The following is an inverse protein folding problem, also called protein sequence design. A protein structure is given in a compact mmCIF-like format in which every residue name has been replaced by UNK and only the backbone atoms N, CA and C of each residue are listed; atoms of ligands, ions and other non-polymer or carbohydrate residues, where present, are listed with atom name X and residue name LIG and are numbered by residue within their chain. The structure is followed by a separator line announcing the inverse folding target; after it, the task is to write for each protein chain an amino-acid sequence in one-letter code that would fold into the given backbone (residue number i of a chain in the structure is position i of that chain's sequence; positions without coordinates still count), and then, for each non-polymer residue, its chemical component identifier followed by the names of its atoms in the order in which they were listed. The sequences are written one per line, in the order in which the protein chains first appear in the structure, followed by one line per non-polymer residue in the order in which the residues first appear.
data_IF_529394399457
#
_entry.id   IF_529394399457
#
_cell.length_a   1.000
_cell.length_b   1.000
_cell.length_c   1.000
_cell.angle_alpha   90.00
_cell.angle_beta   90.00
_cell.angle_gamma   90.00
#
_symmetry.space_group_name_H-M   'P 1'
#
loop_
_entity.id
_entity.type
_entity.pdbx_description
1 polymer ?
#
# COMPACT_ATOMS: atom_id res chain seq x y z
N UNK A 1 -17.06 -7.50 -33.77
CA UNK A 1 -17.01 -8.21 -32.27
C UNK A 1 -16.50 -7.23 -31.98
N UNK A 2 -17.42 -6.70 -31.00
CA UNK A 2 -17.00 -5.97 -29.84
C UNK A 2 -16.18 -6.65 -28.59
N UNK A 3 -14.64 -5.75 -28.63
CA UNK A 3 -13.57 -6.32 -27.91
C UNK A 3 -13.75 -6.05 -26.73
N UNK A 4 -14.62 -6.45 -25.91
CA UNK A 4 -14.48 -6.56 -23.94
C UNK A 4 -13.64 -6.32 -23.54
N UNK A 5 -12.62 -4.91 -23.23
CA UNK A 5 -12.10 -4.54 -22.75
C UNK A 5 -11.72 -5.20 -21.52
N UNK A 6 -10.29 -5.89 -21.09
CA UNK A 6 -9.92 -6.67 -19.83
C UNK A 6 -9.05 -5.48 -19.45
N UNK A 7 -9.58 -5.70 -17.75
CA UNK A 7 -9.32 -4.67 -16.78
C UNK A 7 -7.91 -5.08 -16.75
N UNK A 8 -7.04 -6.19 -16.77
CA UNK A 8 -5.96 -6.85 -16.66
C UNK A 8 -4.83 -5.66 -16.53
N UNK A 9 -4.35 -4.86 -17.71
CA UNK A 9 -3.15 -3.90 -17.73
C UNK A 9 -3.59 -2.82 -16.43
N UNK A 10 -4.70 -2.33 -16.05
CA UNK A 10 -4.82 -2.29 -14.56
C UNK A 10 -4.51 -2.53 -13.54
N UNK A 11 -4.78 -3.56 -13.34
CA UNK A 11 -4.54 -4.71 -11.93
C UNK A 11 -3.08 -4.34 -12.22
N UNK A 12 -2.23 -4.96 -13.31
CA UNK A 12 -0.93 -4.98 -13.34
C UNK A 12 -0.57 -3.84 -13.06
N UNK A 13 -0.69 -2.46 -13.60
CA UNK A 13 -0.25 -1.58 -14.00
C UNK A 13 0.06 -1.13 -12.39
N UNK A 14 -1.11 -0.78 -11.41
CA UNK A 14 -0.77 -0.45 -10.17
C UNK A 14 -0.14 -1.74 -9.23
N UNK A 15 0.01 -3.10 -9.59
CA UNK A 15 0.81 -3.74 -9.24
C UNK A 15 2.33 -3.54 -9.25
N UNK A 16 2.54 -2.90 -10.83
CA UNK A 16 3.83 -3.01 -10.71
C UNK A 16 4.59 -1.43 -10.27
N UNK A 17 3.83 -0.26 -10.24
CA UNK A 17 3.78 0.57 -9.41
C UNK A 17 4.07 0.59 -8.41
N UNK A 18 3.52 -0.61 -7.19
CA UNK A 18 3.68 -0.81 -5.93
C UNK A 18 5.28 -1.84 -5.42
N UNK A 19 5.47 -2.24 -6.81
CA UNK A 19 6.63 -3.30 -6.50
C UNK A 19 7.86 -2.67 -6.61
N UNK A 20 7.93 -1.29 -7.65
CA UNK A 20 8.98 -0.52 -8.20
C UNK A 20 8.98 0.19 -6.60
N UNK A 21 8.26 0.91 -5.95
CA UNK A 21 8.51 1.35 -4.65
C UNK A 21 8.58 0.37 -3.54
N UNK A 22 8.50 -0.73 -3.74
CA UNK A 22 8.45 -1.85 -2.58
C UNK A 22 9.78 -2.38 -2.77
N UNK A 23 10.54 -2.05 -3.88
CA UNK A 23 11.99 -2.92 -4.18
C UNK A 23 12.63 -2.00 -3.50
N UNK A 24 12.51 -0.42 -4.20
CA UNK A 24 13.33 0.69 -3.41
C UNK A 24 13.33 1.52 -1.98
N UNK A 25 12.57 0.91 -1.56
CA UNK A 25 12.08 1.83 -0.31
C UNK A 25 11.94 0.84 1.00
N UNK A 26 10.78 -0.03 0.86
CA UNK A 26 10.20 -0.96 1.66
C UNK A 26 11.06 -1.16 2.68
N UNK A 27 12.50 -1.78 2.97
CA UNK A 27 13.71 -2.21 3.26
C UNK A 27 14.08 -1.09 4.44
N UNK A 28 14.36 0.00 3.54
CA UNK A 28 14.65 1.63 4.72
C UNK A 28 12.78 1.73 5.29
N UNK A 29 11.89 1.69 5.28
CA UNK A 29 10.86 1.89 5.88
C UNK A 29 10.67 0.92 7.08
N UNK A 30 11.28 -0.41 6.81
CA UNK A 30 10.63 -1.05 7.90
C UNK A 30 11.90 -1.24 8.84
N UNK A 31 13.44 -0.86 8.65
CA UNK A 31 14.47 -0.20 8.89
C UNK A 31 13.93 0.82 10.19
N UNK A 32 13.58 1.63 9.66
CA UNK A 32 13.26 3.05 10.53
C UNK A 32 12.18 3.03 11.09
N UNK A 33 10.97 2.16 10.93
CA UNK A 33 9.88 2.43 11.46
C UNK A 33 9.64 1.22 12.27
N UNK A 34 10.20 0.15 12.17
CA UNK A 34 9.89 -1.11 12.77
C UNK A 34 11.36 -1.69 13.80
N UNK A 35 12.02 -0.68 13.41
CA UNK A 35 13.32 -1.17 14.15
C UNK A 35 14.23 -0.25 15.01
N UNK A 36 14.79 0.92 14.41
CA UNK A 36 15.28 2.23 14.58
C UNK A 36 14.36 2.82 15.26
N UNK A 37 13.21 3.06 15.30
CA UNK A 37 12.01 4.26 16.30
C UNK A 37 11.81 2.99 17.15
N UNK A 38 11.19 1.57 17.68
CA UNK A 38 11.20 1.18 19.03
C UNK A 38 12.50 1.12 19.41
N UNK A 39 13.72 1.38 18.98
CA UNK A 39 15.26 0.87 19.92
C UNK A 39 15.13 2.08 19.96
N UNK A 40 14.64 3.79 20.16
CA UNK A 40 14.75 4.79 20.10
C UNK A 40 15.96 5.25 19.62
N UNK A 41 16.64 4.89 18.39
CA UNK A 41 17.86 5.40 17.84
C UNK A 41 17.44 6.85 17.17
N UNK A 42 15.92 6.92 16.98
CA UNK A 42 14.78 8.47 16.42
C UNK A 42 14.58 9.28 17.38
N UNK A 43 15.06 9.15 18.71
CA UNK A 43 14.19 9.22 19.19
C UNK A 43 12.91 8.98 19.99
N UNK A 44 12.21 9.53 20.68
CA UNK A 44 11.12 8.88 21.18
C UNK A 44 10.04 8.61 20.19
N UNK A 45 8.95 7.79 19.65
CA UNK A 45 7.83 7.78 19.14
C UNK A 45 6.98 9.37 18.99
N UNK A 46 6.85 10.18 20.18
CA UNK A 46 6.37 11.30 20.28
C UNK A 46 7.05 12.25 19.72
N UNK A 47 8.70 12.62 19.82
CA UNK A 47 9.44 13.33 19.15
C UNK A 47 9.51 12.94 17.48
N UNK A 48 9.54 12.29 17.06
CA UNK A 48 9.28 11.17 15.44
C UNK A 48 8.43 11.81 15.28
N UNK A 49 7.22 11.77 15.78
CA UNK A 49 6.05 12.15 14.90
C UNK A 49 5.67 13.61 14.90
N UNK A 50 6.32 14.26 15.79
CA UNK A 50 6.07 15.72 16.39
C UNK A 50 7.17 16.14 14.87
N UNK A 51 8.48 15.88 14.74
CA UNK A 51 8.75 16.36 13.92
C UNK A 51 8.37 16.28 12.37
N UNK A 52 8.01 15.20 12.15
CA UNK A 52 7.43 14.83 10.72
C UNK A 52 5.75 15.56 10.88
N UNK A 53 4.85 16.07 11.56
CA UNK A 53 3.46 16.10 11.62
C UNK A 53 3.52 17.11 10.61
N UNK A 54 4.26 18.14 10.63
CA UNK A 54 4.05 19.43 9.80
C UNK A 54 4.22 19.24 8.54
N UNK A 55 5.29 18.28 7.68
CA UNK A 55 5.78 17.69 6.74
C UNK A 55 4.07 16.73 5.85
N UNK A 56 3.68 16.01 6.81
CA UNK A 56 2.41 14.73 6.41
C UNK A 56 1.36 15.56 6.63
N UNK A 57 1.17 16.64 7.27
CA UNK A 57 -0.25 17.84 8.05
C UNK A 57 -0.43 18.53 6.24
N UNK A 58 0.91 18.71 5.26
CA UNK A 58 0.47 18.97 3.71
C UNK A 58 -0.03 18.23 3.22
N UNK A 59 -1.11 19.15 2.50
CA UNK A 59 -2.03 17.83 1.82
C UNK A 59 -1.54 17.74 0.54
N UNK A 60 -1.03 17.69 0.06
CA UNK A 60 0.18 17.21 -1.10
C UNK A 60 1.19 16.33 -1.15
N UNK A 61 1.16 16.22 0.15
CA UNK A 61 2.57 15.07 0.71
C UNK A 61 1.31 13.77 1.25
N UNK A 62 0.36 14.52 1.81
CA UNK A 62 -0.43 13.58 2.50
C UNK A 62 -0.84 12.44 1.27
N UNK A 63 -1.45 13.13 0.07
CA UNK A 63 -1.80 12.61 -0.98
C UNK A 63 -1.35 11.41 -1.74
N UNK A 64 0.37 12.18 -1.79
CA UNK A 64 1.21 11.10 -2.57
C UNK A 64 1.81 9.84 -1.48
N UNK A 65 1.75 10.30 -0.23
CA UNK A 65 2.08 9.61 0.76
C UNK A 65 0.81 7.91 0.89
N UNK A 66 -0.64 8.90 0.89
CA UNK A 66 -1.45 7.86 0.63
C UNK A 66 -1.58 7.06 -1.08
N UNK A 67 -1.08 7.45 -1.74
CA UNK A 67 -0.96 6.73 -2.74
C UNK A 67 0.25 5.65 -2.96
N UNK A 68 1.16 6.04 -2.15
CA UNK A 68 2.16 5.18 -1.74
C UNK A 68 1.79 3.85 -1.36
N UNK A 69 1.17 3.99 -0.17
CA UNK A 69 0.75 2.99 0.89
C UNK A 69 -0.43 2.07 -0.22
N UNK A 70 -1.13 2.70 -0.75
CA UNK A 70 -2.78 2.35 -1.51
C UNK A 70 -1.48 1.12 -2.83
N UNK A 71 -0.86 2.08 -3.33
CA UNK A 71 -0.33 0.93 -4.17
C UNK A 71 0.99 -0.18 -3.61
N UNK A 72 1.65 0.16 -2.72
CA UNK A 72 2.19 -1.59 -1.81
C UNK A 72 1.31 -2.26 -1.68
N UNK A 73 0.02 -1.94 -1.04
CA UNK A 73 -0.94 -2.82 -0.45
C UNK A 73 -1.74 -3.45 -1.56
N UNK A 74 -1.96 -2.62 -2.76
CA UNK A 74 -2.33 -3.26 -3.90
C UNK A 74 -1.28 -4.82 -4.64
N UNK A 75 0.06 -4.01 -4.56
CA UNK A 75 1.06 -5.06 -4.67
C UNK A 75 1.22 -6.18 -4.09
N UNK A 76 1.10 -6.18 -2.72
CA UNK A 76 0.97 -7.19 -1.72
C UNK A 76 -0.42 -8.37 -2.12
N UNK A 77 -1.55 -7.65 -2.05
CA UNK A 77 -2.72 -8.21 -1.94
C UNK A 77 -2.77 -8.94 -3.78
N UNK A 78 -2.14 -8.21 -4.48
CA UNK A 78 -1.99 -8.91 -6.40
C UNK A 78 -1.53 -9.96 -5.89
N UNK A 79 -0.14 -10.06 -5.51
CA UNK A 79 0.86 -10.99 -5.12
C UNK A 79 0.14 -12.61 -4.63
N UNK A 80 -0.68 -11.83 -3.38
CA UNK A 80 -1.55 -12.97 -2.61
C UNK A 80 -2.26 -13.68 -2.81
N UNK A 81 -2.92 -13.31 -3.88
CA UNK A 81 -4.29 -13.97 -4.73
C UNK A 81 -3.31 -14.84 -5.69
N UNK A 82 -2.38 -14.35 -6.60
CA UNK A 82 -1.43 -15.48 -7.25
C UNK A 82 -1.29 -16.79 -6.71
N UNK A 83 -0.43 -15.99 -5.41
CA UNK A 83 0.39 -16.92 -4.70
C UNK A 83 -0.59 -17.95 -4.05
N UNK A 84 -1.85 -17.81 -3.66
CA UNK A 84 -2.78 -18.71 -3.36
C UNK A 84 -3.57 -19.72 -4.40
N UNK A 85 -3.82 -19.09 -5.66
CA UNK A 85 -4.05 -20.17 -6.76
C UNK A 85 -2.63 -20.81 -7.22
N UNK A 86 -1.52 -20.54 -7.06
CA UNK A 86 0.00 -21.29 -7.57
C UNK A 86 -0.19 -22.26 -6.37
N UNK A 87 -0.38 -22.13 -5.10
CA UNK A 87 -0.31 -23.22 -3.98
C UNK A 87 -1.41 -24.23 -4.41
N UNK A 88 -2.30 -24.17 -5.16
CA UNK A 88 -3.17 -24.78 -5.86
C UNK A 88 -4.67 -24.69 -4.19
N UNK A 89 -4.91 -23.52 -3.86
CA UNK A 89 -6.04 -23.20 -2.98
C UNK A 89 -6.83 -22.57 -4.10
N UNK A 90 -8.19 -22.98 -3.77
CA UNK A 90 -9.29 -22.97 -4.87
C UNK A 90 -9.58 -21.62 -4.51
N UNK A 91 -9.41 -20.37 -5.45
CA UNK A 91 -9.60 -19.32 -5.23
C UNK A 91 -10.17 -18.25 -6.42
N UNK A 92 -11.76 -18.14 -6.22
CA UNK A 92 -12.12 -17.82 -7.19
C UNK A 92 -12.13 -15.85 -7.17
N UNK A 93 -13.56 -15.87 -8.27
CA UNK A 93 -13.46 -13.79 -8.46
C UNK A 93 -13.76 -13.38 -7.06
N UNK A 94 -14.46 -13.89 -6.19
CA UNK A 94 -14.76 -13.39 -5.11
C UNK A 94 -13.56 -13.46 -4.29
N UNK A 95 -12.68 -13.85 -4.10
CA UNK A 95 -11.57 -13.94 -2.91
C UNK A 95 -10.66 -12.44 -4.08
N UNK A 96 -10.70 -12.80 -5.51
CA UNK A 96 -9.84 -11.55 -5.99
C UNK A 96 -10.64 -10.30 -5.54
N UNK A 97 -11.91 -10.20 -5.96
CA UNK A 97 -12.60 -8.92 -5.77
C UNK A 97 -12.41 -8.58 -3.77
N UNK A 98 -12.41 -9.49 -2.93
CA UNK A 98 -12.53 -9.22 -1.60
C UNK A 98 -11.02 -8.62 -0.81
N UNK A 99 -9.88 -9.26 -1.86
CA UNK A 99 -8.67 -8.36 -1.22
C UNK A 99 -8.30 -7.24 -2.03
N UNK A 100 -8.59 -7.11 -3.69
CA UNK A 100 -8.57 -5.58 -4.41
C UNK A 100 -9.58 -4.72 -3.38
N UNK A 101 -10.90 -5.00 -2.89
CA UNK A 101 -11.29 -4.53 -2.58
C UNK A 101 -11.01 -3.86 -0.96
N UNK A 102 -10.60 -4.48 -0.55
CA UNK A 102 -9.88 -4.55 0.82
C UNK A 102 -8.60 -3.26 0.64
N UNK A 103 -8.08 -3.14 -0.51
CA UNK A 103 -6.88 -2.43 -0.84
C UNK A 103 -7.68 -0.88 -0.84
N UNK A 104 -8.87 -0.92 -1.72
CA UNK A 104 -9.31 -0.09 -2.45
C UNK A 104 -10.20 0.98 -0.61
N UNK A 105 -10.84 -0.15 0.27
CA UNK A 105 -11.76 0.56 1.33
C UNK A 105 -10.32 0.79 2.49
N UNK A 106 -9.45 0.25 2.38
CA UNK A 106 -7.85 0.92 3.29
C UNK A 106 -7.71 2.33 3.01
N UNK A 107 -7.64 2.10 1.31
CA UNK A 107 -7.21 3.83 0.94
C UNK A 107 -8.33 5.01 1.11
N UNK A 108 -9.53 4.56 1.36
CA UNK A 108 -10.91 5.54 1.12
C UNK A 108 -10.81 5.64 2.56
N UNK A 109 -10.40 4.95 3.54
CA UNK A 109 -10.54 5.10 5.54
C UNK A 109 -9.03 6.14 5.23
N UNK A 110 -8.06 5.78 4.87
CA UNK A 110 -7.18 6.71 4.97
C UNK A 110 -6.99 7.70 4.40
N UNK A 111 -7.74 8.14 3.40
CA UNK A 111 -8.39 9.69 3.01
C UNK A 111 -9.36 10.20 3.57
N UNK A 112 -10.49 9.29 4.42
CA UNK A 112 -11.47 9.69 4.97
C UNK A 112 -10.83 10.50 6.69
N UNK A 113 -9.92 9.67 7.01
CA UNK A 113 -9.46 9.61 8.41
C UNK A 113 -7.96 10.89 8.42
N UNK A 114 -7.68 10.79 7.34
CA UNK A 114 -6.11 11.54 7.92
C UNK A 114 -6.48 12.46 7.03
N UNK A 115 -7.79 13.36 6.68
CA UNK A 115 -8.24 14.11 6.09
C UNK A 115 -8.44 15.15 7.26
N UNK A 116 -7.46 15.69 7.73
CA UNK A 116 -8.07 17.25 8.98
C UNK A 116 -6.68 18.02 8.95
#
# INVERSE_FOLDING_TARGET
MSQHKHLKPLYWGIFSAGGTIAALSLASIIAVICIALPLRWLGTPEEFYFNLHEWVANKFIFLILAGIIFTLLWHGVHRFYYILHDMHIHVGNRTRLSLYGFAVVAFVITLLVGWF
#
